data_IF_330892012145
#
_entry.id   IF_330892012145
#
_cell.length_a   1.000
_cell.length_b   1.000
_cell.length_c   1.000
_cell.angle_alpha   90.00
_cell.angle_beta   90.00
_cell.angle_gamma   90.00
#
_symmetry.space_group_name_H-M   'P 1'
#
loop_
_entity.id
_entity.type
_entity.pdbx_description
1 polymer ?
#
# COMPACT_ATOMS: atom_id res chain seq x y z
N UNK A 1 12.13 -28.74 -19.77
CA UNK A 1 12.11 -26.93 -19.82
C UNK A 1 13.65 -26.65 -19.87
N UNK A 2 13.94 -25.88 -20.76
CA UNK A 2 15.35 -25.51 -20.91
C UNK A 2 15.52 -24.26 -19.91
N UNK A 3 16.55 -23.74 -19.25
CA UNK A 3 16.81 -22.65 -18.96
C UNK A 3 16.51 -20.84 -19.89
N UNK A 4 16.79 -21.52 -20.85
CA UNK A 4 16.25 -20.26 -21.76
C UNK A 4 14.98 -19.87 -21.96
N UNK A 5 14.47 -21.22 -21.89
CA UNK A 5 12.84 -20.96 -22.02
C UNK A 5 12.30 -20.51 -21.22
N UNK A 6 12.37 -20.92 -19.82
CA UNK A 6 11.98 -19.99 -18.50
C UNK A 6 11.78 -18.68 -18.48
N UNK A 7 13.55 -17.96 -18.81
CA UNK A 7 13.35 -17.02 -18.68
C UNK A 7 13.00 -16.07 -19.86
N UNK A 8 12.38 -17.18 -20.71
CA UNK A 8 12.14 -16.52 -21.81
C UNK A 8 10.26 -15.83 -21.49
N UNK A 9 9.53 -17.24 -21.02
CA UNK A 9 8.21 -17.15 -20.20
C UNK A 9 8.15 -16.16 -19.34
N UNK A 10 9.44 -15.87 -18.29
CA UNK A 10 9.11 -14.83 -17.20
C UNK A 10 9.43 -13.39 -17.70
N UNK A 11 9.93 -13.08 -18.96
CA UNK A 11 9.62 -11.90 -19.16
C UNK A 11 8.66 -12.04 -20.38
N UNK A 12 8.18 -12.80 -20.78
CA UNK A 12 6.81 -12.01 -21.59
C UNK A 12 5.34 -12.01 -20.74
N UNK A 13 5.53 -12.84 -19.64
CA UNK A 13 4.90 -13.02 -17.97
C UNK A 13 4.61 -11.40 -17.22
N UNK A 14 5.75 -11.10 -17.49
CA UNK A 14 6.39 -9.74 -16.48
C UNK A 14 5.59 -8.53 -17.53
N UNK A 15 6.11 -8.17 -18.82
CA UNK A 15 5.67 -7.61 -19.98
C UNK A 15 4.39 -7.32 -19.82
N UNK A 16 3.62 -8.56 -20.17
CA UNK A 16 1.95 -8.81 -19.92
C UNK A 16 1.64 -8.16 -18.85
N UNK A 17 2.06 -8.43 -17.87
CA UNK A 17 1.62 -7.94 -16.38
C UNK A 17 1.76 -6.09 -16.69
N UNK A 18 2.74 -5.78 -16.55
CA UNK A 18 3.14 -4.74 -16.72
C UNK A 18 2.11 -3.58 -17.77
N UNK A 19 1.85 -4.27 -19.20
CA UNK A 19 1.02 -3.99 -20.14
C UNK A 19 0.08 -3.52 -19.32
N UNK A 20 -0.47 -4.83 -18.71
CA UNK A 20 -2.26 -4.42 -18.26
C UNK A 20 -2.00 -3.29 -17.44
N UNK A 21 -0.62 -3.15 -16.12
CA UNK A 21 -1.00 -2.11 -15.41
C UNK A 21 -0.80 -0.86 -15.95
N UNK A 22 -0.63 -0.25 -17.42
CA UNK A 22 -0.51 0.79 -17.92
C UNK A 22 -1.40 0.96 -18.69
N UNK A 23 -2.96 -0.24 -18.56
CA UNK A 23 -4.12 -0.12 -19.30
C UNK A 23 -5.12 0.37 -18.56
N UNK A 24 -4.06 0.05 -16.64
CA UNK A 24 -4.62 0.72 -15.79
C UNK A 24 -5.55 -0.51 -15.03
N UNK A 25 -5.64 -1.35 -15.18
CA UNK A 25 -5.86 -2.54 -14.66
C UNK A 25 -5.27 -3.08 -13.17
N UNK A 26 -5.99 -3.69 -12.57
CA UNK A 26 -5.36 -4.15 -10.99
C UNK A 26 -5.13 -5.44 -11.25
N UNK A 27 -3.80 -5.76 -11.11
CA UNK A 27 -3.00 -7.06 -11.30
C UNK A 27 -2.80 -8.06 -9.80
N UNK A 28 -3.37 -7.51 -8.73
CA UNK A 28 -2.81 -8.36 -7.63
C UNK A 28 -3.89 -9.21 -7.23
N UNK A 29 -3.56 -10.23 -6.14
CA UNK A 29 -4.91 -10.85 -5.68
C UNK A 29 -5.98 -10.49 -4.49
N UNK A 30 -4.75 -9.60 -3.97
CA UNK A 30 -5.62 -9.18 -2.96
C UNK A 30 -5.68 -7.83 -2.79
N UNK A 31 -6.68 -7.11 -2.64
CA UNK A 31 -7.03 -5.68 -2.77
C UNK A 31 -6.30 -4.93 -1.76
N UNK A 32 -6.37 -3.82 -1.27
CA UNK A 32 -6.02 -2.63 -0.29
C UNK A 32 -7.04 -2.55 0.25
N UNK A 33 -7.08 -2.72 1.29
CA UNK A 33 -7.77 -2.11 2.69
C UNK A 33 -8.75 -0.74 2.27
N UNK A 34 -10.02 -0.85 2.27
CA UNK A 34 -10.72 0.42 1.40
C UNK A 34 -11.16 0.32 -0.07
N UNK A 35 -10.65 -0.85 -0.73
CA UNK A 35 -11.39 -1.01 -1.95
C UNK A 35 -11.67 -2.74 -1.92
N UNK A 36 -12.91 -3.04 -2.79
CA UNK A 36 -12.76 -4.08 -3.91
C UNK A 36 -12.25 -4.41 -5.16
N UNK A 37 -12.01 -5.90 -5.40
CA UNK A 37 -11.35 -6.18 -6.69
C UNK A 37 -12.73 -6.39 -7.52
N UNK A 38 -13.31 -5.48 -8.26
CA UNK A 38 -14.11 -6.06 -9.62
C UNK A 38 -13.51 -6.18 -10.84
N UNK A 39 -14.10 -6.83 -11.32
CA UNK A 39 -14.22 -7.18 -13.05
C UNK A 39 -14.31 -5.71 -14.01
N UNK A 40 -14.16 -5.59 -15.13
CA UNK A 40 -14.07 -4.52 -16.22
C UNK A 40 -15.45 -4.94 -16.93
N UNK A 41 -16.32 -3.89 -16.39
CA UNK A 41 -17.61 -4.34 -17.52
C UNK A 41 -17.25 -4.21 -19.09
N UNK A 42 -16.02 -3.18 -19.34
CA UNK A 42 -16.26 -2.90 -21.02
C UNK A 42 -14.87 -3.22 -21.55
N UNK A 43 -13.63 -3.60 -20.99
CA UNK A 43 -12.88 -3.95 -21.03
C UNK A 43 -12.03 -4.93 -20.46
N UNK A 44 -10.69 -6.54 -20.62
CA UNK A 44 -10.43 -7.22 -19.99
C UNK A 44 -9.96 -6.52 -18.74
N UNK A 45 -9.64 -7.77 -17.70
CA UNK A 45 -8.94 -7.36 -16.43
C UNK A 45 -9.55 -6.84 -15.38
N UNK A 46 -9.46 -6.35 -14.62
CA UNK A 46 -10.03 -6.24 -13.14
C UNK A 46 -9.60 -4.62 -12.96
N UNK A 47 -10.17 -3.73 -12.01
CA UNK A 47 -10.26 -2.50 -11.55
C UNK A 47 -10.61 -2.97 -9.49
N UNK A 48 -10.02 -1.97 -9.01
CA UNK A 48 -10.49 -1.59 -7.25
C UNK A 48 -11.78 -0.35 -7.64
N UNK A 49 -12.38 -0.99 -6.94
CA UNK A 49 -14.04 0.28 -6.07
C UNK A 49 -13.60 0.11 -4.64
N UNK A 50 -13.77 1.45 -4.49
CA UNK A 50 -14.47 1.74 -3.02
C UNK A 50 -14.95 0.71 -2.51
N UNK A 51 -15.14 0.47 -1.15
CA UNK A 51 -15.78 -0.43 -0.44
C UNK A 51 -16.47 0.65 0.91
N UNK A 52 -17.65 0.56 0.65
CA UNK A 52 -18.19 1.48 1.61
C UNK A 52 -17.79 0.81 3.26
N UNK A 53 -17.99 2.15 4.20
CA UNK A 53 -17.10 1.69 5.41
C UNK A 53 -15.76 1.51 5.75
N UNK A 54 -15.41 0.54 4.98
CA UNK A 54 -13.69 0.53 4.71
C UNK A 54 -13.14 1.61 3.91
N UNK A 55 -13.40 2.61 2.84
CA UNK A 55 -13.07 3.50 2.32
C UNK A 55 -13.10 4.90 3.50
N UNK A 56 -14.19 4.70 3.97
CA UNK A 56 -14.18 6.33 4.78
C UNK A 56 -13.22 5.74 6.17
N UNK A 57 -12.76 4.85 7.03
CA UNK A 57 -11.88 4.40 7.73
C UNK A 57 -10.63 4.89 7.04
N UNK A 58 -10.24 4.25 5.50
CA UNK A 58 -8.61 5.05 5.10
C UNK A 58 -8.96 6.42 5.10
N UNK A 59 -9.67 7.28 5.02
CA UNK A 59 -10.03 8.64 4.87
C UNK A 59 -9.52 9.45 6.03
N UNK A 60 -10.59 8.59 7.21
CA UNK A 60 -10.21 8.54 8.65
C UNK A 60 -8.78 8.55 9.01
N UNK A 61 -8.25 7.78 8.95
CA UNK A 61 -6.66 7.53 8.86
C UNK A 61 -5.89 8.61 8.54
N UNK A 62 -5.85 8.79 7.42
CA UNK A 62 -5.19 9.97 6.14
C UNK A 62 -5.46 11.17 7.03
N UNK A 63 -6.87 11.76 7.48
CA UNK A 63 -7.11 12.93 8.35
C UNK A 63 -6.89 12.98 9.86
N UNK A 64 -6.96 12.10 10.44
CA UNK A 64 -6.08 12.02 12.12
C UNK A 64 -4.62 12.29 11.86
N UNK A 65 -3.68 12.08 11.06
CA UNK A 65 -2.63 11.89 10.68
C UNK A 65 -2.49 13.24 10.62
N UNK A 66 -2.97 13.73 9.57
CA UNK A 66 -2.20 15.17 8.94
C UNK A 66 -2.84 16.55 9.29
N UNK A 67 -4.08 15.96 9.65
CA UNK A 67 -5.32 17.49 9.85
C UNK A 67 -5.35 17.64 11.38
N UNK A 68 -5.36 16.25 11.74
CA UNK A 68 -5.86 15.60 13.56
C UNK A 68 -6.96 15.67 13.77
N UNK A 69 -7.79 15.53 15.27
CA UNK A 69 -9.15 15.22 15.65
C UNK A 69 -9.33 16.76 15.75
N UNK A 70 -10.80 17.26 16.09
CA UNK A 70 -10.96 18.62 16.39
C UNK A 70 -11.42 18.03 18.11
N UNK A 71 -10.80 18.58 18.82
CA UNK A 71 -10.86 18.57 20.84
C UNK A 71 -11.87 19.56 21.25
N UNK A 72 -12.58 19.17 22.13
CA UNK A 72 -13.56 20.23 23.02
C UNK A 72 -13.05 21.38 22.86
N UNK A 73 -11.85 21.91 23.05
CA UNK A 73 -11.27 23.62 23.27
C UNK A 73 -10.96 24.10 21.76
N UNK A 74 -11.90 23.64 20.52
CA UNK A 74 -11.79 24.17 19.26
C UNK A 74 -10.06 23.69 18.75
N UNK A 75 -9.64 22.78 19.41
CA UNK A 75 -8.27 22.93 18.71
C UNK A 75 -7.84 21.41 18.00
N UNK A 76 -7.08 21.22 17.26
CA UNK A 76 -6.65 20.19 16.54
C UNK A 76 -5.46 19.52 17.17
N UNK A 77 -5.73 18.14 17.22
CA UNK A 77 -4.94 17.03 17.49
C UNK A 77 -4.24 16.11 16.97
N UNK A 78 -3.02 16.11 16.47
CA UNK A 78 -2.46 15.27 14.92
C UNK A 78 -2.26 13.88 16.03
N UNK A 79 -2.89 13.05 15.73
CA UNK A 79 -2.63 11.59 16.22
C UNK A 79 -1.24 11.05 15.59
N UNK A 80 -0.59 10.54 16.07
CA UNK A 80 0.33 9.61 15.71
C UNK A 80 -0.06 7.96 15.78
N UNK A 81 0.42 7.19 14.68
CA UNK A 81 0.52 5.86 14.21
C UNK A 81 -0.24 5.04 14.91
N UNK A 82 0.27 4.93 16.09
CA UNK A 82 -0.10 3.87 17.34
C UNK A 82 -1.33 4.57 17.84
N UNK A 83 -1.96 5.96 18.81
CA UNK A 83 -2.90 6.23 18.82
C UNK A 83 -3.74 6.34 17.91
N UNK A 84 -3.85 5.92 16.37
CA UNK A 84 -4.50 5.93 15.47
C UNK A 84 -5.09 4.59 15.41
N UNK A 85 -3.80 3.68 15.53
CA UNK A 85 -4.23 1.98 15.97
C UNK A 85 -5.29 1.85 17.26
N UNK A 86 -4.74 2.64 18.38
CA UNK A 86 -5.69 1.87 19.47
C UNK A 86 -6.79 2.55 19.39
N UNK A 87 -7.27 4.25 18.92
CA UNK A 87 -8.47 4.43 18.91
C UNK A 87 -9.52 3.81 17.46
N UNK A 88 -8.94 2.71 16.42
CA UNK A 88 -9.28 2.26 15.67
C UNK A 88 -9.71 0.92 16.14
N UNK A 89 -9.15 0.47 17.11
CA UNK A 89 -8.78 -0.98 17.84
C UNK A 89 -10.33 -0.97 19.29
N UNK A 90 -10.87 -0.02 19.44
CA UNK A 90 -11.37 0.52 20.51
C UNK A 90 -12.74 1.31 19.85
N UNK A 91 -13.19 1.57 19.13
CA UNK A 91 -13.97 2.60 18.79
C UNK A 91 -14.77 2.30 17.51
N UNK A 92 -14.14 1.13 16.37
CA UNK A 92 -14.51 1.17 15.07
C UNK A 92 -14.34 -0.61 15.31
N UNK A 93 -15.68 -1.23 14.78
CA UNK A 93 -15.59 -2.71 14.61
C UNK A 93 -15.03 -2.88 13.70
N UNK A 94 -14.73 -2.41 12.25
CA UNK A 94 -14.11 -3.04 10.74
C UNK A 94 -12.79 -2.75 11.25
N UNK A 95 -12.30 -3.29 11.04
CA UNK A 95 -11.30 -4.35 11.36
C UNK A 95 -10.24 -4.43 10.16
N UNK A 96 -9.03 -4.62 9.63
CA UNK A 96 -8.39 -5.31 8.40
C UNK A 96 -8.03 -6.35 9.00
N UNK A 97 -7.60 -7.66 7.35
CA UNK A 97 -7.42 -8.62 7.13
C UNK A 97 -6.88 -9.57 8.19
N UNK A 98 -6.00 -9.25 9.22
CA UNK A 98 -5.65 -9.50 10.17
C UNK A 98 -6.25 -9.20 11.70
N UNK A 99 -7.24 -8.91 11.36
CA UNK A 99 -8.48 -8.54 12.58
C UNK A 99 -8.02 -7.31 13.63
N UNK A 100 -6.91 -6.93 13.68
CA UNK A 100 -6.48 -5.70 14.53
C UNK A 100 -5.67 -4.80 13.86
N UNK A 101 -5.91 -3.70 14.16
CA UNK A 101 -5.19 -2.42 13.73
C UNK A 101 -3.50 -2.59 14.60
N UNK A 102 -2.61 -2.37 13.71
CA UNK A 102 -1.52 -2.21 14.67
C UNK A 102 -0.50 -1.02 13.44
N UNK A 103 0.87 -0.48 14.60
CA UNK A 103 1.34 0.43 13.76
C UNK A 103 2.21 0.18 12.67
N UNK A 104 2.61 -0.90 12.61
CA UNK A 104 3.11 -1.29 10.69
C UNK A 104 1.69 -1.36 9.42
N UNK A 105 0.49 -1.72 10.18
CA UNK A 105 -0.44 -1.48 9.10
C UNK A 105 -0.71 -0.41 8.84
N UNK A 106 -1.47 0.76 9.79
CA UNK A 106 -1.40 1.62 9.71
C UNK A 106 -0.23 2.99 8.86
N UNK A 107 1.47 2.36 9.16
CA UNK A 107 2.39 2.88 8.49
C UNK A 107 2.18 2.49 7.26
N UNK A 108 2.04 1.14 6.68
CA UNK A 108 2.03 0.52 5.48
C UNK A 108 0.87 1.71 4.50
N UNK A 109 0.12 1.73 4.83
CA UNK A 109 -1.33 2.70 4.43
C UNK A 109 -1.31 3.86 4.38
N UNK A 110 -0.31 4.44 5.25
CA UNK A 110 -0.14 5.80 5.23
C UNK A 110 1.03 5.91 3.40
N UNK A 111 1.47 4.85 3.15
CA UNK A 111 2.60 4.57 2.03
C UNK A 111 2.16 4.55 1.11
N UNK A 112 0.54 3.95 0.17
CA UNK A 112 0.28 3.10 -0.08
C UNK A 112 -0.23 4.28 -1.38
N UNK A 113 0.25 3.95 -2.53
CA UNK A 113 0.15 4.94 -3.60
C UNK A 113 -1.25 4.41 -4.32
N UNK A 114 -1.80 3.38 -4.15
CA UNK A 114 -2.97 3.10 -4.45
C UNK A 114 -4.21 3.63 -4.10
N UNK A 115 -4.13 4.80 -3.24
CA UNK A 115 -5.15 5.23 -2.43
C UNK A 115 -5.16 6.76 -2.93
N UNK A 116 -4.22 7.27 -4.08
CA UNK A 116 -3.95 8.18 -4.83
C UNK A 116 -4.98 8.20 -6.43
N UNK A 117 -5.22 6.62 -6.19
CA UNK A 117 -5.65 6.08 -7.87
C UNK A 117 -4.62 5.44 -8.69
N UNK A 118 -3.45 5.24 -8.22
CA UNK A 118 -2.61 4.29 -8.86
C UNK A 118 -2.46 2.94 -8.77
N UNK A 119 -1.71 2.75 -10.05
CA UNK A 119 -1.17 1.22 -9.48
C UNK A 119 -0.10 0.80 -9.52
N UNK A 120 0.84 0.52 -9.01
CA UNK A 120 2.04 0.21 -8.53
C UNK A 120 2.35 -1.31 -9.13
N UNK A 121 3.53 -1.26 -9.56
CA UNK A 121 4.00 -2.75 -10.54
C UNK A 121 5.80 -2.77 -9.94
N UNK A 122 6.08 -3.66 -9.97
CA UNK A 122 7.39 -4.02 -9.45
C UNK A 122 7.72 -3.35 -8.55
N UNK A 123 7.66 -2.78 -7.44
CA UNK A 123 8.34 -2.58 -6.07
C UNK A 123 9.10 -3.00 -5.47
N UNK A 124 8.82 -4.41 -5.31
CA UNK A 124 9.64 -5.40 -4.47
C UNK A 124 10.54 -6.36 -6.43
N UNK A 125 11.97 -6.59 -6.16
CA UNK A 125 12.27 -7.13 -7.04
C UNK A 125 13.18 -8.12 -5.74
N UNK A 126 13.23 -9.43 -6.59
CA UNK A 126 14.23 -10.57 -5.89
C UNK A 126 15.46 -10.59 -6.37
N UNK A 127 16.59 -10.39 -5.38
CA UNK A 127 17.44 -10.37 -5.20
C UNK A 127 18.32 -11.70 -4.62
N UNK A 128 19.67 -12.31 -5.54
CA UNK A 128 20.35 -13.55 -4.82
C UNK A 128 21.30 -12.67 -4.05
N UNK A 129 21.33 -13.10 -2.47
CA UNK A 129 22.27 -12.54 -1.78
C UNK A 129 23.30 -13.98 -0.88
N UNK A 130 24.66 -13.78 -1.09
CA UNK A 130 25.00 -14.87 -0.68
C UNK A 130 25.12 -14.21 1.46
N UNK A 131 24.53 -15.72 1.74
CA UNK A 131 24.09 -15.34 3.23
C UNK A 131 25.34 -16.98 3.92
N UNK A 132 26.08 -17.17 4.74
CA UNK A 132 26.78 -18.10 5.51
C UNK A 132 27.48 -19.28 4.39
N UNK A 133 27.64 -18.91 3.36
CA UNK A 133 28.22 -19.30 1.94
C UNK A 133 26.95 -20.13 0.97
N UNK A 134 25.75 -19.83 1.73
CA UNK A 134 24.62 -20.02 0.68
C UNK A 134 23.95 -19.36 0.01
N UNK A 135 23.67 -19.47 -1.43
CA UNK A 135 22.73 -18.42 -2.55
C UNK A 135 21.15 -18.38 -2.10
N UNK A 136 20.63 -17.23 -0.86
CA UNK A 136 19.40 -17.50 -0.98
C UNK A 136 18.77 -16.07 -1.35
N UNK A 137 17.85 -16.33 -1.92
CA UNK A 137 16.89 -15.25 -2.59
C UNK A 137 16.23 -14.04 -1.41
N UNK A 138 16.55 -13.19 -1.22
CA UNK A 138 15.87 -11.80 -0.90
C UNK A 138 14.98 -11.25 -1.68
N UNK A 139 13.82 -10.61 -0.94
CA UNK A 139 13.37 -9.82 -1.51
C UNK A 139 13.84 -8.35 -0.98
N UNK A 140 13.99 -7.25 -2.20
CA UNK A 140 14.50 -6.19 -1.46
C UNK A 140 13.48 -5.07 -2.65
N UNK A 141 13.45 -3.67 -1.87
CA UNK A 141 12.80 -2.81 -2.69
C UNK A 141 13.35 -2.52 -3.71
N UNK A 142 13.00 -2.46 -4.87
CA UNK A 142 12.77 -1.65 -6.08
C UNK A 142 12.91 0.32 -6.20
N UNK A 143 13.74 0.42 -6.84
CA UNK A 143 13.65 2.00 -6.65
C UNK A 143 12.84 2.48 -7.26
N UNK A 144 13.56 2.11 -9.04
CA UNK A 144 12.61 2.04 -10.06
C UNK A 144 11.07 1.39 -10.55
N UNK A 145 10.56 1.73 -9.51
CA UNK A 145 9.16 0.84 -10.16
C UNK A 145 8.19 1.74 -10.77
N UNK A 146 7.32 1.05 -11.48
CA UNK A 146 6.13 1.44 -12.37
C UNK A 146 5.18 1.81 -11.43
N UNK A 147 4.62 3.48 -11.68
CA UNK A 147 3.47 3.71 -10.95
C UNK A 147 2.55 4.24 -12.19
N UNK A 148 1.79 3.94 -12.45
CA UNK A 148 0.37 3.88 -13.33
C UNK A 148 -0.63 4.41 -13.10
N UNK A 149 -1.62 5.00 -14.09
CA UNK A 149 -2.69 5.67 -13.51
C UNK A 149 -3.43 4.64 -13.62
N UNK A 150 -4.52 4.10 -12.59
CA UNK A 150 -5.34 2.96 -12.07
C UNK A 150 -6.99 3.69 -12.43
N UNK A 151 -7.93 3.21 -13.30
CA UNK A 151 -8.88 3.11 -13.11
C UNK A 151 -10.08 2.85 -11.87
N UNK A 152 -9.46 3.13 -10.76
CA UNK A 152 -10.20 3.50 -9.77
C UNK A 152 -9.97 4.80 -8.80
N UNK A 153 -11.21 4.81 -8.79
CA UNK A 153 -10.94 6.89 -7.84
C UNK A 153 -9.93 6.36 -6.63
N UNK A 154 -9.55 7.76 -6.42
CA UNK A 154 -8.42 8.05 -5.59
C UNK A 154 -9.53 8.49 -4.15
N UNK A 155 -8.96 7.75 -2.71
CA UNK A 155 -10.01 7.89 -1.52
C UNK A 155 -9.08 9.05 -1.39
N UNK A 156 -8.04 9.51 -1.29
CA UNK A 156 -7.19 10.51 -0.67
C UNK A 156 -6.80 11.49 -1.65
N UNK A 157 -6.70 12.74 -0.91
CA UNK A 157 -6.01 13.77 -2.41
C UNK A 157 -4.60 13.80 -2.33
N UNK A 158 -3.86 14.52 -3.54
CA UNK A 158 -2.19 14.52 -3.40
C UNK A 158 -1.78 15.02 -2.44
N UNK A 159 -2.40 16.09 -2.03
CA UNK A 159 -1.70 17.11 -1.02
C UNK A 159 -1.90 16.71 0.23
N UNK A 160 -3.24 15.74 0.76
CA UNK A 160 -3.21 15.00 1.92
C UNK A 160 -2.02 13.79 1.99
N UNK A 161 -1.86 13.35 1.37
CA UNK A 161 -1.19 12.43 1.22
C UNK A 161 0.98 12.58 0.85
N UNK A 162 1.13 13.69 0.68
CA UNK A 162 2.31 14.37 0.30
C UNK A 162 2.22 14.76 1.95
N UNK A 163 1.40 15.67 2.56
CA UNK A 163 1.43 16.03 4.12
C UNK A 163 1.75 14.44 5.00
N UNK A 164 1.37 13.78 4.58
CA UNK A 164 1.20 11.98 5.08
C UNK A 164 2.92 12.30 5.23
N UNK A 165 3.27 11.54 4.25
CA UNK A 165 4.76 11.24 3.48
C UNK A 165 5.77 12.38 4.18
N UNK A 166 5.67 13.34 4.02
CA UNK A 166 6.53 14.72 4.86
C UNK A 166 6.50 13.97 6.44
N UNK A 167 5.46 14.02 6.78
CA UNK A 167 5.28 13.98 8.13
C UNK A 167 6.13 12.20 8.78
N UNK A 168 5.89 11.41 7.99
CA UNK A 168 6.45 10.00 8.33
C UNK A 168 7.95 9.83 8.09
N UNK A 169 8.50 10.77 7.19
CA UNK A 169 9.96 10.80 7.25
C UNK A 169 10.33 11.70 7.80
N UNK A 170 9.72 13.18 8.71
CA UNK A 170 10.48 13.21 10.11
C UNK A 170 10.77 11.83 11.62
N UNK A 171 9.69 11.53 11.23
CA UNK A 171 9.61 10.63 11.92
C UNK A 171 9.91 8.69 11.65
N UNK A 172 11.54 8.91 11.19
CA UNK A 172 11.89 7.53 10.97
C UNK A 172 11.89 6.56 11.84
N UNK A 173 12.01 5.23 11.05
CA UNK A 173 11.60 3.93 12.08
C UNK A 173 12.85 3.52 12.37
N UNK A 174 12.72 4.13 13.84
CA UNK A 174 13.86 3.08 14.77
C UNK A 174 14.28 2.18 14.17
N UNK A 175 15.56 1.57 13.74
CA UNK A 175 15.61 0.37 13.21
C UNK A 175 15.70 -0.29 14.43
N UNK A 176 15.20 -1.76 14.53
CA UNK A 176 14.95 -2.78 15.59
C UNK A 176 16.44 -3.07 15.64
N UNK A 177 16.75 -3.24 17.48
CA UNK A 177 18.05 -3.33 17.97
C UNK A 177 17.97 -5.32 17.37
N UNK A 178 18.72 -5.48 16.63
CA UNK A 178 19.54 -7.15 16.90
C UNK A 178 19.98 -7.19 18.05
N UNK A 179 18.88 -8.28 18.43
CA UNK A 179 19.27 -8.84 19.75
C UNK A 179 20.74 -10.10 19.43
N UNK A 180 21.74 -8.93 19.71
CA UNK A 180 23.02 -10.30 19.54
C UNK A 180 23.10 -11.06 20.85
#
# INVERSE_FOLDING_TARGET
MSRREYKTIKRRLHAGMEASCKEGNYIHHTPPFGYSIVKNKKSKGYRLEPKPGEAEIVKLIFQWYTKGILKEDGSYELLGTARIADKLNSEYSIKPLGGVWTIPTISTMLRNEHYLGYIVFGKKKRKKVVENGIIVDKWTRNESYGLYKGKHPALVSQDTFNLAQERLSRNPRRPSKTIT
#
